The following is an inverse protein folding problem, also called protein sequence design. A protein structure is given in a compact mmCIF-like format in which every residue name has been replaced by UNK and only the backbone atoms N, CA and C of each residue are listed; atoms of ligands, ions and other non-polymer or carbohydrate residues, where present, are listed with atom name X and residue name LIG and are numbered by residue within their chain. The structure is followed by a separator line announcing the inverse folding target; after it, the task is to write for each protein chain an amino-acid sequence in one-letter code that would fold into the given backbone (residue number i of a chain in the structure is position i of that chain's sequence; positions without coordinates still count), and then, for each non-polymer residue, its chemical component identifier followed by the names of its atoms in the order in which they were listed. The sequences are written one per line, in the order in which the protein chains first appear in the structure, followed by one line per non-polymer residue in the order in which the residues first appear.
data_IF_539733915060
#
_entry.id   IF_539733915060
#
_cell.length_a   1.000
_cell.length_b   1.000
_cell.length_c   1.000
_cell.angle_alpha   90.00
_cell.angle_beta   90.00
_cell.angle_gamma   90.00
#
_symmetry.space_group_name_H-M   'P 1'
#
loop_
_entity.id
_entity.type
_entity.pdbx_description
1 polymer ?
#
# COMPACT_ATOMS: atom_id res chain seq x y z
N UNK A 1 -42.93 59.69 -22.31
CA UNK A 1 -41.30 59.86 -22.41
C UNK A 1 -40.69 59.42 -23.48
N UNK A 2 -39.62 59.64 -23.99
CA UNK A 2 -38.80 59.12 -24.34
C UNK A 2 -38.21 58.04 -24.40
N UNK A 3 -37.81 56.80 -24.52
CA UNK A 3 -36.24 57.38 -25.18
C UNK A 3 -35.78 55.41 -25.86
N UNK A 4 -35.30 55.59 -27.42
CA UNK A 4 -34.59 54.41 -27.87
C UNK A 4 -34.45 53.10 -27.56
N UNK A 5 -34.60 51.89 -28.29
CA UNK A 5 -33.42 52.21 -29.20
C UNK A 5 -33.95 50.85 -30.51
N UNK A 6 -33.69 51.16 -32.09
CA UNK A 6 -33.79 50.45 -32.79
C UNK A 6 -32.75 50.70 -33.49
N UNK A 7 -32.05 49.18 -34.17
CA UNK A 7 -32.82 48.03 -35.61
C UNK A 7 -32.50 46.87 -34.73
N UNK A 8 -32.71 45.58 -35.56
CA UNK A 8 -32.90 45.28 -36.73
C UNK A 8 -31.42 45.35 -37.69
N UNK A 9 -30.98 44.19 -37.56
CA UNK A 9 -30.52 43.72 -39.28
C UNK A 9 -30.78 42.45 -39.41
N UNK A 10 -31.18 41.88 -40.83
CA UNK A 10 -31.67 40.29 -41.33
C UNK A 10 -30.76 40.76 -42.77
N UNK A 11 -30.42 39.63 -43.09
CA UNK A 11 -30.40 39.02 -44.10
C UNK A 11 -28.94 38.93 -44.82
N UNK A 12 -28.10 37.99 -45.47
CA UNK A 12 -28.07 36.95 -46.66
C UNK A 12 -27.32 36.82 -47.29
N UNK A 13 -27.21 35.59 -47.20
CA UNK A 13 -26.22 35.04 -48.07
C UNK A 13 -24.09 35.06 -47.93
N UNK A 14 -23.20 33.84 -48.03
CA UNK A 14 -23.33 32.93 -48.95
C UNK A 14 -22.10 33.01 -49.89
N UNK A 15 -21.06 32.32 -50.04
CA UNK A 15 -20.14 31.75 -51.54
C UNK A 15 -19.04 32.79 -51.46
N UNK A 16 -18.37 32.45 -51.14
CA UNK A 16 -16.71 32.44 -52.01
C UNK A 16 -15.94 31.21 -51.20
N UNK A 17 -15.92 30.66 -52.65
CA UNK A 17 -15.18 29.52 -52.54
C UNK A 17 -13.56 29.84 -52.34
N UNK A 18 -12.86 28.73 -51.06
CA UNK A 18 -11.77 28.10 -50.73
C UNK A 18 -11.67 26.49 -51.39
N UNK A 19 -11.20 26.65 -52.09
CA UNK A 19 -11.21 25.02 -52.39
C UNK A 19 -9.54 24.11 -52.17
N UNK A 20 -9.94 23.62 -50.67
CA UNK A 20 -8.60 22.88 -50.50
C UNK A 20 -8.82 21.43 -50.18
N UNK A 21 -8.69 20.47 -51.25
CA UNK A 21 -8.46 19.41 -51.39
C UNK A 21 -7.83 18.28 -50.03
N UNK A 22 -8.91 18.46 -49.17
CA UNK A 22 -8.47 17.75 -47.98
C UNK A 22 -8.35 15.82 -47.93
N UNK A 23 -7.73 15.69 -48.69
CA UNK A 23 -7.36 14.33 -48.86
C UNK A 23 -7.83 13.09 -47.45
N UNK A 24 -8.80 12.88 -47.21
CA UNK A 24 -9.66 12.05 -46.38
C UNK A 24 -8.69 10.71 -46.27
N UNK A 25 -7.64 10.55 -46.03
CA UNK A 25 -7.23 9.29 -45.92
C UNK A 25 -8.52 8.51 -44.83
N UNK A 26 -8.73 7.56 -44.89
CA UNK A 26 -9.76 6.56 -44.49
C UNK A 26 -8.71 5.92 -43.61
N UNK A 27 -8.29 6.32 -42.75
CA UNK A 27 -8.22 5.45 -41.46
C UNK A 27 -8.94 4.63 -40.78
N UNK A 28 -9.34 3.29 -41.19
CA UNK A 28 -9.93 2.44 -40.40
C UNK A 28 -9.63 2.42 -39.27
N UNK A 29 -10.03 2.94 -38.31
CA UNK A 29 -9.81 2.57 -36.93
C UNK A 29 -10.32 2.28 -36.54
N UNK A 30 -9.73 0.87 -36.96
CA UNK A 30 -10.44 -0.60 -35.95
C UNK A 30 -10.38 -0.08 -34.28
N UNK A 31 -12.18 0.52 -34.40
CA UNK A 31 -12.87 0.21 -33.03
C UNK A 31 -12.72 -0.89 -32.55
N UNK A 32 -11.86 -2.03 -31.63
CA UNK A 32 -12.17 -2.99 -30.68
C UNK A 32 -12.40 -1.86 -29.83
N UNK A 33 -13.18 -1.45 -29.24
CA UNK A 33 -13.96 -1.26 -27.75
C UNK A 33 -13.83 -1.85 -26.70
N UNK A 34 -12.73 -2.92 -26.71
CA UNK A 34 -12.14 -3.14 -25.72
C UNK A 34 -11.39 -2.77 -24.67
N UNK A 35 -12.12 -1.93 -23.96
CA UNK A 35 -11.59 -1.06 -23.16
C UNK A 35 -11.21 -1.87 -21.81
N UNK A 36 -9.94 -2.31 -21.47
CA UNK A 36 -9.47 -3.09 -20.76
C UNK A 36 -9.43 -1.89 -19.31
N UNK A 37 -10.32 -2.23 -18.86
CA UNK A 37 -10.34 -1.97 -17.52
C UNK A 37 -9.39 -2.23 -16.76
N UNK A 38 -8.57 -1.54 -15.98
CA UNK A 38 -7.45 -1.78 -15.04
C UNK A 38 -7.70 -2.25 -13.91
N UNK A 39 -7.34 -3.19 -13.12
CA UNK A 39 -7.75 -3.64 -12.16
C UNK A 39 -6.60 -4.35 -11.15
N UNK A 40 -6.18 -3.45 -10.18
CA UNK A 40 -5.36 -3.52 -9.52
C UNK A 40 -5.14 -5.59 -8.99
N UNK A 41 -4.06 -6.38 -9.05
CA UNK A 41 -3.66 -7.47 -8.63
C UNK A 41 -4.11 -7.67 -6.89
N UNK A 42 -4.87 -8.56 -6.31
CA UNK A 42 -4.91 -9.32 -4.69
C UNK A 42 -4.11 -9.94 -4.89
N UNK A 43 -3.45 -10.19 -3.63
CA UNK A 43 -2.25 -11.06 -2.97
C UNK A 43 -3.01 -11.69 -1.97
N UNK A 44 -2.85 -13.22 -1.93
CA UNK A 44 -3.09 -14.21 -0.55
C UNK A 44 -2.15 -14.21 0.33
N UNK A 45 -1.84 -13.63 1.03
CA UNK A 45 -0.90 -13.84 2.07
C UNK A 45 -0.39 -15.29 3.22
N UNK A 46 -1.56 -16.19 2.77
CA UNK A 46 -1.48 -17.69 3.23
C UNK A 46 -1.24 -18.79 1.96
N UNK A 47 -0.87 -19.43 2.48
CA UNK A 47 -1.05 -20.75 1.04
C UNK A 47 -2.47 -21.31 1.11
N UNK A 48 -2.96 -22.09 0.52
CA UNK A 48 -3.90 -23.19 0.43
C UNK A 48 -4.03 -23.96 1.17
N UNK A 49 -4.63 -24.35 2.22
CA UNK A 49 -5.07 -25.54 3.30
C UNK A 49 -3.77 -25.14 4.16
N UNK A 50 -3.70 -24.04 4.41
CA UNK A 50 -2.25 -23.81 5.98
C UNK A 50 -3.40 -24.31 7.69
N UNK A 51 -2.78 -24.71 8.22
CA UNK A 51 -3.36 -24.95 9.53
C UNK A 51 -3.05 -23.43 10.45
N UNK A 52 -1.82 -23.02 9.90
CA UNK A 52 -1.18 -21.85 11.30
C UNK A 52 -1.26 -20.63 10.24
N UNK A 53 -1.84 -20.41 9.27
CA UNK A 53 -2.10 -18.99 8.76
C UNK A 53 -3.76 -19.22 7.93
N UNK A 54 -4.87 -18.32 8.46
CA UNK A 54 -5.62 -18.03 7.34
C UNK A 54 -5.79 -16.84 7.15
N UNK A 55 -6.67 -16.51 6.36
CA UNK A 55 -7.36 -15.02 5.69
C UNK A 55 -8.36 -14.66 6.42
N UNK A 56 -8.21 -13.54 6.72
CA UNK A 56 -9.38 -12.67 7.45
C UNK A 56 -10.32 -12.00 6.51
N UNK A 57 -11.20 -12.68 6.07
CA UNK A 57 -12.23 -12.30 4.99
C UNK A 57 -12.94 -10.39 5.41
N UNK A 58 -13.09 -10.31 4.09
CA UNK A 58 -13.28 -8.27 4.20
C UNK A 58 -12.07 -7.48 4.89
N UNK A 59 -10.99 -8.09 5.25
CA UNK A 59 -9.87 -7.14 5.32
C UNK A 59 -8.95 -7.29 4.89
N UNK A 60 -8.11 -5.77 4.36
CA UNK A 60 -7.11 -5.89 3.31
C UNK A 60 -6.14 -5.00 3.43
N UNK A 61 -4.85 -4.39 3.46
CA UNK A 61 -4.14 -4.03 3.28
C UNK A 61 -3.65 -3.55 1.68
N UNK A 62 -4.03 -2.20 1.21
CA UNK A 62 -3.91 -1.36 0.03
C UNK A 62 -2.81 -0.49 -0.02
N UNK A 63 -1.74 -0.63 -1.15
CA UNK A 63 -0.69 -0.07 -1.47
C UNK A 63 -1.46 0.98 -2.51
N UNK A 64 -0.93 2.06 -2.32
CA UNK A 64 -0.85 3.17 -3.38
C UNK A 64 0.16 3.33 -4.10
N UNK A 65 0.19 3.51 -5.44
CA UNK A 65 1.16 4.13 -6.17
C UNK A 65 2.15 5.32 -6.01
N UNK A 66 3.40 5.22 -5.84
CA UNK A 66 3.90 6.06 -5.73
C UNK A 66 3.49 7.51 -5.95
N UNK A 67 3.63 8.78 -5.00
CA UNK A 67 2.81 9.93 -5.36
C UNK A 67 1.44 10.16 -5.47
N UNK A 68 0.38 9.07 -6.14
CA UNK A 68 -0.71 8.94 -5.65
C UNK A 68 -1.22 10.00 -4.47
N UNK A 69 -2.33 10.51 -4.41
CA UNK A 69 -2.82 11.37 -2.98
C UNK A 69 -3.43 10.60 -2.16
N UNK A 70 -3.48 10.31 -1.07
CA UNK A 70 -4.60 9.95 -0.20
C UNK A 70 -5.48 10.77 -0.20
N UNK A 71 -5.46 11.76 -0.45
CA UNK A 71 -6.95 12.75 -0.91
C UNK A 71 -7.58 12.71 -2.04
N UNK A 72 -6.76 11.92 -3.24
CA UNK A 72 -7.60 11.68 -4.64
C UNK A 72 -8.04 10.18 -4.08
N UNK A 73 -7.35 9.58 -3.38
CA UNK A 73 -7.94 7.86 -3.22
C UNK A 73 -9.24 7.84 -2.40
N UNK A 74 -9.22 8.88 -1.44
CA UNK A 74 -10.72 9.55 -0.69
C UNK A 74 -11.50 9.58 -1.72
N UNK A 75 -11.41 10.64 -2.47
CA UNK A 75 -12.45 10.86 -3.42
C UNK A 75 -13.04 10.11 -4.59
N UNK A 76 -11.79 9.13 -5.02
CA UNK A 76 -12.52 8.27 -5.53
C UNK A 76 -13.13 7.17 -5.04
N UNK A 77 -12.82 6.90 -3.89
CA UNK A 77 -13.96 6.51 -3.05
C UNK A 77 -15.23 6.83 -2.79
N UNK A 78 -15.48 7.85 -2.62
CA UNK A 78 -16.94 9.06 -2.07
C UNK A 78 -17.62 8.78 -3.45
N UNK A 79 -16.57 9.01 -4.36
CA UNK A 79 -17.69 9.19 -5.84
C UNK A 79 -17.80 7.54 -6.15
N UNK A 80 -17.21 6.31 -6.66
CA UNK A 80 -17.48 5.41 -6.83
C UNK A 80 -18.19 3.94 -5.96
N UNK A 81 -18.02 4.15 -4.71
CA UNK A 81 -18.66 3.34 -3.90
C UNK A 81 -19.91 3.98 -2.82
N UNK A 82 -19.35 5.25 -3.09
CA UNK A 82 -20.51 6.01 -1.77
C UNK A 82 -20.57 5.80 -0.36
N UNK A 83 -19.26 5.86 0.16
CA UNK A 83 -19.40 5.61 1.22
C UNK A 83 -18.52 6.39 2.08
N UNK A 84 -18.62 6.58 3.54
CA UNK A 84 -17.27 7.12 4.35
C UNK A 84 -16.26 5.73 4.84
N UNK A 85 -15.48 5.52 4.05
CA UNK A 85 -14.02 4.68 4.53
C UNK A 85 -13.60 4.61 5.84
N UNK A 86 -13.94 5.97 6.76
CA UNK A 86 -13.56 6.00 7.71
C UNK A 86 -14.39 5.01 8.83
N UNK A 87 -15.88 5.31 8.40
CA UNK A 87 -16.76 4.78 9.39
C UNK A 87 -17.11 3.34 8.87
N UNK A 88 -17.09 3.26 7.29
CA UNK A 88 -17.28 1.47 6.85
C UNK A 88 -16.84 0.70 6.96
N UNK A 89 -15.25 1.52 6.93
CA UNK A 89 -14.11 0.49 6.46
C UNK A 89 -12.99 0.30 7.66
N UNK A 90 -13.43 1.18 8.44
CA UNK A 90 -12.67 1.60 10.18
C UNK A 90 -11.36 1.61 9.14
N UNK A 91 -10.97 2.15 7.98
CA UNK A 91 -9.93 2.44 7.41
C UNK A 91 -8.76 3.39 8.11
N UNK A 92 -7.31 2.62 8.42
CA UNK A 92 -6.30 3.13 9.33
C UNK A 92 -5.18 2.95 8.17
N UNK A 93 -4.95 4.61 8.18
CA UNK A 93 -3.40 4.82 7.30
C UNK A 93 -2.79 4.36 8.22
N UNK A 94 -1.45 3.49 7.74
CA UNK A 94 -0.38 3.18 8.11
C UNK A 94 0.46 4.21 7.80
N UNK A 95 1.17 4.52 6.56
CA UNK A 95 2.04 5.88 6.21
C UNK A 95 1.06 6.53 4.96
N UNK A 96 1.77 7.81 4.03
CA UNK A 96 0.84 8.20 2.92
C UNK A 96 1.32 7.01 1.89
N UNK A 97 1.16 5.49 1.98
CA UNK A 97 1.02 4.90 0.96
C UNK A 97 0.56 3.46 1.21
N UNK A 98 -0.03 3.47 2.01
CA UNK A 98 -0.69 2.06 2.81
C UNK A 98 -1.40 2.33 3.82
N UNK A 99 -2.86 1.57 3.59
CA UNK A 99 -3.67 1.49 4.62
C UNK A 99 -3.95 0.21 4.78
N UNK A 100 -4.55 -0.07 6.22
CA UNK A 100 -5.75 -0.98 6.66
C UNK A 100 -7.34 -0.73 6.56
N UNK A 101 -7.55 -1.85 5.45
CA UNK A 101 -9.57 -1.76 5.77
C UNK A 101 -9.72 -2.62 5.95
N UNK A 102 -11.08 -2.85 6.72
CA UNK A 102 -12.02 -4.03 7.06
C UNK A 102 -13.49 -4.12 6.62
N UNK A 103 -14.24 -5.09 6.83
CA UNK A 103 -15.64 -4.59 6.50
C UNK A 103 -15.66 -4.57 5.00
N UNK A 104 -14.69 -4.80 4.01
CA UNK A 104 -14.76 -4.64 2.53
C UNK A 104 -15.32 -5.35 1.71
N UNK A 105 -16.83 -5.83 1.31
CA UNK A 105 -17.70 -6.33 0.65
C UNK A 105 -16.88 -6.82 -0.61
N UNK A 106 -16.87 -8.08 -1.15
CA UNK A 106 -16.42 -8.29 -2.79
C UNK A 106 -16.55 -7.26 -3.67
N UNK A 107 -17.80 -6.99 -4.03
CA UNK A 107 -18.16 -5.56 -4.80
C UNK A 107 -17.40 -4.59 -4.66
N UNK A 108 -17.04 -3.94 -3.06
CA UNK A 108 -16.45 -2.96 -2.49
C UNK A 108 -14.96 -3.39 -3.33
N UNK A 109 -14.72 -4.28 -2.99
CA UNK A 109 -13.02 -4.51 -3.08
C UNK A 109 -12.77 -4.86 -4.73
N UNK A 110 -13.86 -5.17 -4.97
CA UNK A 110 -13.74 -5.11 -7.51
C UNK A 110 -13.91 -3.50 -7.82
N UNK A 111 -14.75 -3.00 -7.07
CA UNK A 111 -14.68 -0.86 -7.56
C UNK A 111 -13.37 -0.33 -6.92
N UNK A 112 -12.99 -0.89 -5.90
CA UNK A 112 -11.58 -0.30 -5.17
C UNK A 112 -10.18 -0.66 -5.79
N UNK A 113 -10.97 -1.84 -6.65
CA UNK A 113 -9.22 -2.31 -7.87
C UNK A 113 -9.04 -1.61 -9.29
N UNK A 114 -10.30 -0.90 -9.60
CA UNK A 114 -10.53 -0.40 -10.83
C UNK A 114 -9.96 1.05 -10.15
N UNK A 115 -9.23 1.96 -9.02
CA UNK A 115 -8.33 2.93 -8.74
C UNK A 115 -7.51 2.79 -9.46
N UNK A 116 -6.67 3.52 -10.76
CA UNK A 116 -5.48 3.47 -11.17
C UNK A 116 -4.41 4.38 -9.94
N UNK A 117 -4.73 4.58 -9.31
CA UNK A 117 -3.64 4.85 -8.22
C UNK A 117 -3.60 4.03 -6.80
N UNK A 118 -4.24 2.71 -7.09
CA UNK A 118 -3.91 1.70 -5.92
C UNK A 118 -2.34 0.77 -7.31
N UNK A 119 -2.10 0.45 -6.37
CA UNK A 119 -0.95 -0.44 -7.01
C UNK A 119 -1.15 -1.84 -7.24
N UNK A 120 -1.57 -2.61 -5.74
CA UNK A 120 -1.75 -3.38 -5.34
C UNK A 120 -2.77 -3.15 -4.14
N UNK A 121 -3.43 -4.51 -4.05
CA UNK A 121 -4.25 -5.25 -2.49
C UNK A 121 -3.25 -6.49 -1.90
N UNK A 122 -3.47 -7.06 -0.80
CA UNK A 122 -3.18 -7.85 0.35
C UNK A 122 -4.37 -8.02 1.04
N UNK A 123 -4.70 -9.58 1.07
CA UNK A 123 -5.30 -9.62 2.15
C UNK A 123 -4.96 -9.98 3.65
N UNK A 124 -6.13 -9.39 4.45
CA UNK A 124 -6.07 -9.36 5.60
C UNK A 124 -5.51 -10.83 6.13
N UNK A 125 -4.66 -10.78 7.28
CA UNK A 125 -4.48 -12.32 7.44
C UNK A 125 -3.99 -13.11 8.68
N UNK A 126 -4.15 -13.69 9.55
CA UNK A 126 -3.64 -14.12 10.87
C UNK A 126 -2.56 -15.37 10.70
N UNK A 127 -1.69 -15.67 11.79
CA UNK A 127 -0.73 -16.29 11.86
C UNK A 127 -0.86 -16.64 13.22
N UNK A 128 -1.02 -18.41 13.25
CA UNK A 128 -0.02 -18.98 14.52
C UNK A 128 0.87 -18.72 15.01
N UNK A 129 1.24 -17.93 15.71
CA UNK A 129 2.75 -17.71 16.32
C UNK A 129 2.99 -19.43 17.00
N UNK A 130 3.46 -20.39 16.71
CA UNK A 130 4.00 -20.82 17.32
C UNK A 130 4.90 -20.45 18.61
N UNK A 131 4.33 -20.47 19.95
CA UNK A 131 5.18 -20.03 20.68
C UNK A 131 6.10 -21.26 21.12
N UNK A 132 7.21 -21.59 20.66
CA UNK A 132 8.67 -21.87 21.02
C UNK A 132 9.05 -20.92 22.13
N UNK A 133 8.50 -21.23 23.27
CA UNK A 133 8.85 -21.02 24.35
C UNK A 133 10.39 -22.48 24.94
N UNK A 134 11.20 -21.84 24.10
CA UNK A 134 12.29 -22.88 24.45
C UNK A 134 13.16 -23.49 25.63
N UNK A 135 12.24 -22.64 26.64
CA UNK A 135 12.27 -23.22 27.77
C UNK A 135 11.28 -24.13 28.67
N UNK A 136 10.30 -24.08 27.64
CA UNK A 136 9.41 -25.54 27.64
C UNK A 136 9.50 -26.97 26.79
N UNK A 137 11.02 -26.77 26.01
CA UNK A 137 11.51 -28.35 25.60
C UNK A 137 11.79 -29.03 26.56
N UNK A 138 10.76 -30.72 26.26
CA UNK A 138 10.90 -31.41 27.00
C UNK A 138 12.27 -32.28 27.32
N UNK A 139 12.95 -31.62 26.37
CA UNK A 139 14.53 -32.59 26.27
C UNK A 139 15.72 -31.63 27.15
N UNK A 140 15.01 -30.43 27.48
CA UNK A 140 15.90 -29.64 28.70
C UNK A 140 15.49 -30.38 29.84
N UNK A 141 16.81 -30.00 30.91
CA UNK A 141 16.64 -30.78 32.30
C UNK A 141 15.85 -29.29 32.81
N UNK A 142 15.08 -29.57 34.28
CA UNK A 142 14.21 -28.66 35.17
C UNK A 142 15.77 -27.36 35.49
N UNK A 143 16.76 -27.66 35.72
CA UNK A 143 17.98 -26.74 35.92
C UNK A 143 18.54 -26.04 34.68
N UNK A 144 18.76 -26.47 33.49
CA UNK A 144 17.87 -25.62 32.25
C UNK A 144 17.49 -25.01 32.04
N UNK A 145 16.24 -25.23 32.12
CA UNK A 145 14.77 -24.56 32.11
C UNK A 145 14.61 -23.36 33.03
N UNK A 146 15.11 -23.70 34.19
CA UNK A 146 15.41 -22.50 35.18
C UNK A 146 16.46 -21.46 34.80
N UNK A 147 17.60 -21.85 34.19
CA UNK A 147 18.47 -20.57 33.94
C UNK A 147 18.06 -20.58 32.20
N UNK A 148 17.60 -21.13 31.26
CA UNK A 148 17.15 -20.10 31.01
C UNK A 148 15.23 -19.22 30.75
N UNK A 149 14.69 -19.72 31.93
CA UNK A 149 14.15 -18.60 32.62
C UNK A 149 14.70 -17.13 33.19
N UNK A 150 15.70 -17.54 33.93
CA UNK A 150 16.55 -16.88 35.15
C UNK A 150 17.29 -15.70 33.60
N UNK A 151 17.37 -15.84 32.73
CA UNK A 151 18.34 -15.39 31.61
C UNK A 151 17.84 -14.23 31.44
N UNK A 152 18.44 -13.01 31.56
CA UNK A 152 18.29 -11.40 31.30
C UNK A 152 18.28 -12.22 30.03
N UNK A 153 16.99 -11.69 28.28
CA UNK A 153 17.38 -11.93 27.25
C UNK A 153 18.27 -10.91 26.70
N UNK A 154 19.04 -9.87 27.40
CA UNK A 154 20.13 -9.13 26.68
C UNK A 154 21.30 -9.49 27.44
N UNK A 155 21.21 -10.48 28.74
CA UNK A 155 22.71 -11.12 28.75
C UNK A 155 23.85 -11.43 27.69
N UNK A 156 22.89 -11.72 26.24
CA UNK A 156 23.58 -12.13 25.12
C UNK A 156 24.25 -11.11 24.06
N UNK A 157 23.74 -9.98 24.55
CA UNK A 157 24.22 -8.48 24.49
C UNK A 157 25.12 -8.00 25.26
N UNK A 158 25.68 -8.72 26.38
CA UNK A 158 26.45 -8.48 27.07
C UNK A 158 28.17 -9.17 26.92
N UNK A 159 28.33 -9.44 25.85
CA UNK A 159 29.27 -10.22 25.24
C UNK A 159 29.98 -9.12 24.43
N UNK A 160 31.54 -9.39 24.83
CA UNK A 160 32.36 -8.59 24.06
C UNK A 160 32.14 -8.79 22.25
N UNK A 161 32.12 -10.00 21.80
CA UNK A 161 31.93 -10.11 20.80
C UNK A 161 30.49 -11.53 20.24
N UNK A 162 30.21 -10.28 19.33
CA UNK A 162 28.66 -11.25 19.19
C UNK A 162 28.53 -11.77 17.82
N UNK A 163 27.57 -12.82 17.27
CA UNK A 163 28.30 -13.31 16.24
C UNK A 163 26.88 -12.63 15.47
N UNK A 164 26.43 -12.58 13.84
CA UNK A 164 25.86 -11.69 13.63
C UNK A 164 24.56 -12.21 14.01
N UNK A 165 24.31 -13.37 13.91
CA UNK A 165 22.68 -13.46 14.18
C UNK A 165 22.28 -13.02 15.84
N UNK A 166 23.18 -12.65 16.67
CA UNK A 166 23.10 -12.06 18.00
C UNK A 166 23.37 -10.65 17.90
N UNK A 167 23.92 -10.00 16.96
CA UNK A 167 24.31 -8.84 16.26
C UNK A 167 22.44 -8.27 16.25
N UNK A 168 22.07 -9.05 15.12
CA UNK A 168 20.60 -9.01 14.99
C UNK A 168 19.32 -8.95 15.81
N UNK A 169 19.53 -9.64 16.76
CA UNK A 169 18.77 -9.63 18.15
C UNK A 169 18.97 -7.92 18.67
N UNK A 170 20.37 -7.67 18.92
CA UNK A 170 20.53 -6.74 19.84
C UNK A 170 20.70 -5.32 19.36
N UNK A 171 20.87 -5.27 18.46
CA UNK A 171 20.64 -3.80 17.16
C UNK A 171 19.66 -3.22 16.81
N UNK A 172 18.46 -3.75 17.64
CA UNK A 172 16.80 -3.47 17.72
C UNK A 172 16.18 -2.56 18.55
N UNK A 173 17.01 -2.50 19.60
CA UNK A 173 16.53 -1.29 20.68
C UNK A 173 16.59 0.13 20.21
N UNK A 174 15.30 0.64 20.87
CA UNK A 174 15.14 2.42 20.63
C UNK A 174 15.76 2.63 22.14
N UNK A 175 16.89 3.10 22.23
CA UNK A 175 17.23 3.75 23.53
C UNK A 175 18.71 3.71 24.23
N UNK A 176 19.40 3.54 23.53
CA UNK A 176 20.85 3.39 23.76
C UNK A 176 21.62 4.72 23.26
N UNK A 177 21.13 5.75 24.31
CA UNK A 177 21.63 6.90 24.28
C UNK A 177 22.99 7.16 25.36
N UNK A 178 24.19 6.14 25.13
CA UNK A 178 25.63 6.66 25.58
C UNK A 178 26.76 6.75 24.14
N UNK A 179 27.44 7.84 23.86
CA UNK A 179 28.56 9.11 24.23
C UNK A 179 29.40 7.73 24.36
N UNK A 180 30.59 7.96 23.01
CA UNK A 180 31.81 7.98 23.04
C UNK A 180 32.32 6.37 22.72
N UNK A 181 32.89 6.21 21.70
CA UNK A 181 33.72 5.58 20.64
C UNK A 181 34.58 6.44 19.43
N UNK A 182 34.98 7.32 19.79
CA UNK A 182 35.70 7.65 18.23
C UNK A 182 36.92 7.01 18.28
N UNK A 183 36.86 6.20 16.76
CA UNK A 183 38.44 5.74 16.42
C UNK A 183 38.18 4.83 15.50
N UNK A 184 37.92 5.51 13.71
CA UNK A 184 38.42 5.00 12.86
C UNK A 184 39.97 5.76 12.11
N UNK A 185 40.80 5.30 12.21
CA UNK A 185 42.01 6.11 12.61
C UNK A 185 42.12 6.01 10.90
N UNK A 186 42.49 7.04 10.07
CA UNK A 186 42.95 7.61 8.87
C UNK A 186 44.70 6.75 8.50
N UNK A 187 44.12 5.58 7.26
CA UNK A 187 45.86 5.45 6.99
C UNK A 187 45.46 5.46 5.38
N UNK A 188 45.88 6.33 4.76
CA UNK A 188 46.47 6.08 3.67
C UNK A 188 47.90 5.30 3.55
N UNK A 189 48.29 4.26 3.41
CA UNK A 189 49.76 4.14 3.11
C UNK A 189 49.69 3.69 1.46
N UNK A 190 50.59 4.27 0.42
CA UNK A 190 51.38 4.23 -0.51
C UNK A 190 51.21 2.78 -1.36
#
# INVERSE_FOLDING_TARGET
MQLWYRLIIVAIAALVLSTTALTTASSATVTSSDKITYLAPVYESCPPNSSTCGTVDGQYTVMLRKGYKPSSHLIYISETLRIDPVEEWQLEWLNEQFYLASNVSTDSLYLLRQDPGVESIEEGSWFEMVEVDRCQDPALSEEEKNRCYDADPFDVCKKEVLSEDEMWICGKMPGSDSSGASAFEEREEL
#
